data_IF_318776652092
#
_entry.id   IF_318776652092
#
_cell.length_a   1.000
_cell.length_b   1.000
_cell.length_c   1.000
_cell.angle_alpha   90.00
_cell.angle_beta   90.00
_cell.angle_gamma   90.00
#
_symmetry.space_group_name_H-M   'P 1'
#
loop_
_entity.id
_entity.type
_entity.pdbx_description
1 polymer ?
#
# COMPACT_ATOMS: atom_id res chain seq x y z
N UNK A 1 29.41 -11.06 6.83
CA UNK A 1 28.52 -12.43 6.45
C UNK A 1 27.14 -11.70 5.15
N UNK A 2 27.01 -12.56 4.38
CA UNK A 2 26.04 -11.58 3.46
C UNK A 2 24.94 -11.25 4.10
N UNK A 3 23.90 -9.72 4.05
CA UNK A 3 22.69 -9.49 4.96
C UNK A 3 21.96 -10.08 3.82
N UNK A 4 21.50 -10.95 4.54
CA UNK A 4 20.04 -11.35 3.39
C UNK A 4 18.25 -11.61 4.03
N UNK A 5 18.77 -11.49 5.77
CA UNK A 5 16.90 -11.27 5.99
C UNK A 5 16.05 -10.33 5.60
N UNK A 6 14.54 -10.79 5.62
CA UNK A 6 14.28 -9.63 5.45
C UNK A 6 13.48 -9.37 6.54
N UNK A 7 13.03 -8.13 6.78
CA UNK A 7 12.22 -7.46 8.03
C UNK A 7 10.98 -6.86 7.58
N UNK A 8 9.72 -6.93 7.96
CA UNK A 8 8.56 -6.63 7.56
C UNK A 8 8.26 -5.33 8.68
N UNK A 9 8.09 -4.18 8.47
CA UNK A 9 7.79 -3.21 9.71
C UNK A 9 6.27 -3.19 9.75
N UNK A 10 6.11 -2.92 11.02
CA UNK A 10 4.20 -2.63 11.43
C UNK A 10 3.47 -3.47 11.07
N UNK A 11 3.94 -4.91 11.30
CA UNK A 11 3.66 -5.93 10.48
C UNK A 11 2.14 -6.40 11.30
N UNK A 12 1.45 -6.01 12.03
CA UNK A 12 0.38 -5.78 12.75
C UNK A 12 -0.46 -7.04 12.10
N UNK A 13 -1.68 -7.03 11.69
CA UNK A 13 -2.61 -8.45 10.94
C UNK A 13 -2.16 -9.03 9.89
N UNK A 14 -0.98 -8.64 8.80
CA UNK A 14 -0.55 -8.80 7.71
C UNK A 14 0.23 -10.23 8.00
N UNK A 15 -0.27 -11.22 7.81
CA UNK A 15 -0.48 -12.91 8.82
C UNK A 15 0.37 -13.25 7.06
N UNK A 16 -0.63 -13.47 6.17
CA UNK A 16 -0.40 -14.14 4.25
C UNK A 16 0.60 -13.16 3.93
N UNK A 17 0.89 -11.76 3.85
CA UNK A 17 2.55 -10.85 3.47
C UNK A 17 3.38 -11.48 3.98
N UNK A 18 3.66 -11.91 5.49
CA UNK A 18 4.83 -12.67 6.03
C UNK A 18 4.81 -13.84 5.70
N UNK A 19 4.37 -15.04 5.16
CA UNK A 19 3.79 -16.26 5.02
C UNK A 19 4.35 -16.12 3.36
N UNK A 20 3.70 -15.19 2.30
CA UNK A 20 4.39 -14.89 1.33
C UNK A 20 5.80 -14.52 1.24
N UNK A 21 6.34 -13.97 2.08
CA UNK A 21 8.10 -13.65 1.93
C UNK A 21 8.56 -14.75 2.38
N UNK A 22 8.14 -15.57 3.54
CA UNK A 22 8.13 -17.06 4.06
C UNK A 22 8.68 -17.93 2.49
N UNK A 23 7.51 -18.18 2.42
CA UNK A 23 7.24 -18.87 0.91
C UNK A 23 8.88 -18.76 -0.45
N UNK A 24 8.71 -17.44 -0.80
CA UNK A 24 9.35 -16.95 -1.97
C UNK A 24 11.12 -16.36 -1.18
N UNK A 25 11.21 -16.39 0.11
CA UNK A 25 12.79 -16.38 0.53
C UNK A 25 13.35 -18.07 0.44
N UNK A 26 12.35 -18.78 0.49
CA UNK A 26 12.60 -20.04 1.07
C UNK A 26 12.96 -21.10 -0.66
N UNK A 27 12.07 -20.55 -1.42
CA UNK A 27 12.37 -20.66 -2.89
C UNK A 27 14.01 -19.76 -3.54
N UNK A 28 14.39 -19.18 -2.90
CA UNK A 28 15.32 -17.73 -3.54
C UNK A 28 16.51 -18.27 -2.60
N UNK A 29 16.54 -19.31 -1.88
CA UNK A 29 17.75 -19.85 -0.46
C UNK A 29 17.69 -20.35 0.20
N UNK A 30 18.07 -21.18 1.15
CA UNK A 30 18.02 -21.37 2.46
C UNK A 30 18.69 -20.70 3.55
N UNK A 31 17.92 -20.60 4.29
CA UNK A 31 18.93 -19.98 5.51
C UNK A 31 18.24 -18.42 5.71
N UNK A 32 17.61 -17.79 4.20
CA UNK A 32 16.73 -16.09 4.56
C UNK A 32 15.61 -16.52 5.48
N UNK A 33 15.68 -15.57 6.29
CA UNK A 33 14.61 -15.50 7.70
C UNK A 33 13.93 -14.45 7.47
N UNK A 34 12.42 -14.47 7.67
CA UNK A 34 11.85 -13.46 7.36
C UNK A 34 11.31 -13.01 8.97
N UNK A 35 11.52 -11.42 9.47
CA UNK A 35 11.14 -11.17 10.78
C UNK A 35 10.53 -9.71 10.83
N UNK A 36 9.98 -10.07 12.03
CA UNK A 36 8.27 -8.80 11.66
C UNK A 36 8.89 -7.98 13.00
N UNK A 37 8.41 -6.78 12.52
CA UNK A 37 7.97 -5.79 13.50
C UNK A 37 6.93 -4.91 14.31
N UNK A 38 6.92 -4.52 15.36
CA UNK A 38 5.44 -4.30 15.36
C UNK A 38 5.43 -2.82 16.71
N UNK A 39 4.51 -2.49 17.83
CA UNK A 39 5.01 -1.49 18.96
C UNK A 39 4.54 -2.92 19.65
N UNK A 40 3.50 -3.72 19.48
CA UNK A 40 3.31 -4.92 20.76
C UNK A 40 3.41 -6.07 19.78
N UNK A 41 4.49 -6.83 19.73
CA UNK A 41 4.66 -8.09 18.71
C UNK A 41 3.66 -8.81 19.40
N UNK A 42 3.74 -9.41 20.99
CA UNK A 42 2.75 -10.35 21.74
C UNK A 42 1.40 -10.21 21.30
N UNK A 43 1.08 -8.65 20.52
CA UNK A 43 -0.25 -8.68 20.33
C UNK A 43 -0.61 -8.78 18.54
N UNK A 44 0.73 -8.80 18.09
CA UNK A 44 0.41 -8.86 16.30
C UNK A 44 0.68 -10.39 15.87
N UNK A 45 -0.45 -10.98 15.40
CA UNK A 45 -0.49 -11.92 14.90
C UNK A 45 0.31 -12.66 13.84
N UNK A 46 0.92 -11.41 12.87
CA UNK A 46 2.03 -11.39 12.08
C UNK A 46 3.02 -11.85 12.55
N UNK A 47 3.79 -11.53 14.01
CA UNK A 47 4.35 -11.19 14.77
C UNK A 47 4.99 -12.85 15.07
N UNK A 48 3.77 -13.54 15.42
CA UNK A 48 3.78 -14.58 16.07
C UNK A 48 3.62 -15.84 14.58
N UNK A 49 3.63 -15.57 13.45
CA UNK A 49 4.04 -16.20 12.61
C UNK A 49 5.56 -16.21 11.31
N UNK A 50 6.30 -15.14 11.80
CA UNK A 50 7.32 -14.83 11.49
C UNK A 50 8.68 -15.51 12.15
N UNK A 51 9.02 -15.55 11.22
CA UNK A 51 11.04 -16.47 12.08
C UNK A 51 11.17 -15.79 12.91
N UNK A 52 10.83 -14.31 13.50
CA UNK A 52 11.01 -13.83 14.74
C UNK A 52 10.64 -12.21 14.55
N UNK A 53 10.17 -11.92 15.90
CA UNK A 53 9.95 -10.85 16.22
C UNK A 53 10.35 -9.73 17.29
N UNK A 54 10.38 -8.32 17.12
CA UNK A 54 11.01 -7.39 17.71
C UNK A 54 9.95 -6.60 17.93
N UNK A 55 10.10 -6.15 19.27
CA UNK A 55 9.43 -4.56 19.46
C UNK A 55 10.39 -3.73 18.89
N UNK A 56 8.95 -2.35 19.00
CA UNK A 56 10.30 -1.06 18.31
C UNK A 56 9.44 0.06 18.80
N UNK A 57 10.45 0.86 18.96
CA UNK A 57 9.44 2.41 19.61
C UNK A 57 8.26 3.01 18.06
N UNK A 58 7.31 3.82 19.59
CA UNK A 58 6.45 4.35 18.11
C UNK A 58 7.22 5.25 17.18
N UNK A 59 6.05 5.07 15.98
CA UNK A 59 6.82 5.69 14.96
C UNK A 59 7.25 7.12 15.14
N UNK A 60 6.14 8.18 15.89
CA UNK A 60 6.48 9.22 16.76
C UNK A 60 7.95 9.65 17.20
N UNK A 61 8.25 8.76 18.07
CA UNK A 61 9.46 8.66 18.79
C UNK A 61 10.78 9.39 18.02
N UNK A 62 11.80 9.96 18.41
CA UNK A 62 12.84 9.94 18.40
C UNK A 62 13.83 8.90 17.44
N UNK A 63 13.92 7.82 18.58
CA UNK A 63 14.59 6.62 18.15
C UNK A 63 14.35 5.44 16.97
N UNK A 64 12.88 6.02 16.73
CA UNK A 64 12.38 4.85 15.97
C UNK A 64 13.11 4.58 15.15
N UNK A 65 13.47 5.33 13.82
CA UNK A 65 15.04 5.19 12.30
C UNK A 65 16.35 4.23 13.62
N UNK A 66 16.64 4.89 14.86
CA UNK A 66 18.09 4.28 14.89
C UNK A 66 17.84 3.11 15.53
N UNK A 67 16.42 2.78 16.36
CA UNK A 67 15.85 1.45 16.83
C UNK A 67 16.30 0.37 15.41
N UNK A 68 15.43 0.67 14.57
CA UNK A 68 15.24 -0.07 13.05
C UNK A 68 16.76 -0.23 12.80
N UNK A 69 17.42 1.03 12.25
CA UNK A 69 18.81 0.85 11.83
C UNK A 69 19.56 -0.08 12.60
N UNK A 70 19.71 -0.50 13.88
CA UNK A 70 20.47 -0.80 14.85
C UNK A 70 20.11 -2.18 14.87
N UNK A 71 18.95 -3.12 14.97
CA UNK A 71 18.10 -4.24 14.74
C UNK A 71 18.17 -4.59 13.05
N UNK A 72 18.38 -3.90 12.52
CA UNK A 72 18.35 -4.47 11.05
C UNK A 72 20.64 -5.17 10.80
N UNK A 73 21.09 -4.36 11.74
CA UNK A 73 23.18 -4.77 11.79
C UNK A 73 22.92 -6.01 12.47
N UNK A 74 22.17 -6.00 13.90
CA UNK A 74 22.41 -7.06 14.53
C UNK A 74 21.74 -8.69 14.02
N UNK A 75 20.72 -8.29 13.20
CA UNK A 75 20.24 -9.70 12.75
C UNK A 75 20.61 -9.57 11.35
N UNK A 76 21.55 -9.45 10.45
CA UNK A 76 21.57 -9.36 9.58
C UNK A 76 20.81 -9.21 8.16
N UNK A 77 19.95 -8.13 8.49
CA UNK A 77 19.07 -7.92 7.67
C UNK A 77 19.18 -7.27 6.41
N UNK A 78 18.90 -7.82 4.95
CA UNK A 78 19.40 -7.40 4.00
C UNK A 78 18.06 -6.22 3.11
N UNK A 79 16.82 -6.32 3.72
CA UNK A 79 15.89 -6.36 2.72
C UNK A 79 14.81 -5.35 3.65
N UNK A 80 14.51 -4.33 4.13
CA UNK A 80 13.40 -3.37 5.04
C UNK A 80 12.10 -3.52 3.99
N UNK A 81 10.60 -4.23 4.65
CA UNK A 81 9.46 -3.76 3.88
C UNK A 81 8.56 -3.01 4.90
N UNK A 82 8.82 -1.65 4.90
CA UNK A 82 6.79 -0.78 5.03
C UNK A 82 6.02 -1.45 5.07
N UNK A 83 4.58 -1.16 5.72
CA UNK A 83 3.43 -1.52 5.36
C UNK A 83 2.65 -1.30 6.10
N UNK A 84 2.60 0.48 6.43
CA UNK A 84 1.65 1.25 7.12
C UNK A 84 2.33 3.19 6.76
N UNK A 85 1.55 3.51 6.34
CA UNK A 85 2.03 5.25 5.48
C UNK A 85 2.37 6.11 6.57
N UNK A 86 2.32 5.89 7.93
CA UNK A 86 3.06 6.94 8.40
C UNK A 86 4.59 7.03 8.47
N UNK A 87 5.07 5.49 8.28
CA UNK A 87 6.50 4.89 8.25
C UNK A 87 7.17 5.72 7.21
N UNK A 88 6.37 5.61 6.09
CA UNK A 88 7.29 5.99 4.65
C UNK A 88 8.22 7.18 4.98
N UNK A 89 7.78 8.15 5.38
CA UNK A 89 8.56 9.53 4.50
C UNK A 89 9.59 9.27 5.56
N UNK A 90 10.02 9.30 6.65
CA UNK A 90 10.87 8.70 7.64
C UNK A 90 11.72 7.72 7.36
N UNK A 91 11.48 6.95 6.69
CA UNK A 91 11.94 5.73 6.26
C UNK A 91 12.62 6.45 4.53
N UNK A 92 11.99 6.75 3.77
CA UNK A 92 12.48 7.51 2.92
C UNK A 92 13.64 8.50 2.83
N UNK A 93 13.45 9.02 4.11
CA UNK A 93 14.47 10.15 4.60
C UNK A 93 15.84 9.74 5.12
N UNK A 94 15.61 8.62 5.66
CA UNK A 94 17.28 7.73 6.44
C UNK A 94 17.50 6.54 5.31
N UNK A 95 16.88 6.55 3.85
CA UNK A 95 17.10 5.11 2.84
C UNK A 95 18.95 5.36 2.69
N UNK A 96 19.61 6.50 2.55
CA UNK A 96 20.99 6.58 2.34
C UNK A 96 21.82 6.02 3.30
N UNK A 97 21.37 5.98 4.32
CA UNK A 97 22.02 5.65 5.67
C UNK A 97 22.22 3.88 5.74
N UNK A 98 21.31 3.59 5.36
CA UNK A 98 20.79 2.45 5.56
C UNK A 98 21.62 1.54 4.39
N UNK A 99 21.06 2.30 2.65
CA UNK A 99 22.43 1.64 1.85
C UNK A 99 23.28 1.41 1.90
N UNK A 100 23.86 2.75 2.62
CA UNK A 100 25.61 2.77 2.97
C UNK A 100 25.63 1.31 3.60
N UNK A 101 24.87 0.89 4.37
CA UNK A 101 25.85 -0.27 5.33
C UNK A 101 24.91 -1.84 4.50
N UNK A 102 24.71 -1.54 3.70
CA UNK A 102 23.85 -2.67 2.09
C UNK A 102 22.60 -3.65 2.98
N UNK A 103 22.04 -1.93 3.40
CA UNK A 103 20.81 -2.62 3.95
C UNK A 103 19.54 -1.81 3.14
N UNK A 104 18.97 -2.24 2.08
CA UNK A 104 17.79 -1.90 1.50
C UNK A 104 16.46 -1.62 2.25
N UNK A 105 15.98 -0.71 2.39
CA UNK A 105 14.58 -0.50 2.61
C UNK A 105 13.57 -0.27 0.92
N UNK A 106 12.56 -1.04 1.20
CA UNK A 106 11.80 -1.14 -0.38
C UNK A 106 10.60 -0.23 -0.03
N UNK A 107 11.61 1.05 -0.75
CA UNK A 107 10.60 2.72 -0.24
C UNK A 107 10.89 3.38 -1.61
N UNK A 108 9.91 4.21 -1.91
CA UNK A 108 9.88 5.27 -2.90
C UNK A 108 10.21 6.52 -2.44
N UNK A 109 11.10 7.32 -3.61
CA UNK A 109 11.53 8.29 -3.09
C UNK A 109 10.55 9.24 -2.11
N UNK A 110 10.86 10.20 -1.30
CA UNK A 110 10.65 11.40 -0.17
C UNK A 110 9.63 12.39 -1.02
N UNK A 111 9.98 12.81 -2.32
CA UNK A 111 8.76 13.77 -3.27
C UNK A 111 7.28 13.05 -3.47
N UNK A 112 7.62 11.67 -4.02
CA UNK A 112 6.08 10.96 -4.70
C UNK A 112 6.05 10.67 -2.67
N UNK A 113 6.18 9.42 -2.03
CA UNK A 113 5.35 9.70 -0.43
C UNK A 113 4.56 11.03 -0.18
N UNK A 114 5.51 12.36 -0.33
CA UNK A 114 4.93 13.43 -0.40
C UNK A 114 3.50 13.60 -0.59
N UNK A 115 3.72 13.41 -2.12
CA UNK A 115 2.27 13.89 -3.39
C UNK A 115 1.39 12.63 -2.70
N UNK A 116 1.95 11.84 -2.43
CA UNK A 116 0.49 10.30 -2.26
C UNK A 116 0.05 10.45 -1.09
N UNK A 117 1.13 11.07 0.20
CA UNK A 117 -0.05 11.20 1.38
C UNK A 117 -0.73 12.16 1.68
N UNK A 118 -0.79 13.24 0.49
CA UNK A 118 -2.13 14.66 0.57
C UNK A 118 -2.84 14.06 -0.55
N UNK A 119 -3.72 14.26 -0.17
CA UNK A 119 -5.28 13.12 -1.62
C UNK A 119 -5.28 14.53 -2.19
N UNK A 120 -5.28 15.70 -2.07
CA UNK A 120 -5.20 16.80 -2.67
C UNK A 120 -4.17 17.02 -3.85
N UNK A 121 -2.69 16.46 -3.22
CA UNK A 121 -1.78 16.47 -3.98
C UNK A 121 -1.60 15.41 -5.03
N UNK A 122 -2.16 14.32 -4.55
CA UNK A 122 -2.17 13.23 -5.45
C UNK A 122 -3.01 13.22 -6.69
N UNK A 123 -4.26 14.20 -6.60
CA UNK A 123 -4.71 14.55 -7.94
C UNK A 123 -4.05 15.18 -9.09
N UNK A 124 -3.43 16.26 -8.55
CA UNK A 124 -2.14 16.59 -9.50
C UNK A 124 -0.94 15.68 -10.09
N UNK A 125 -1.00 15.02 -9.55
CA UNK A 125 0.19 13.61 -9.78
C UNK A 125 -0.29 12.53 -10.48
N UNK A 126 -1.91 12.33 -10.56
CA UNK A 126 -3.04 11.60 -11.74
C UNK A 126 -2.82 12.55 -13.09
N UNK A 127 -3.15 13.61 -12.70
CA UNK A 127 -3.15 14.81 -14.05
C UNK A 127 -1.55 14.48 -14.63
N UNK A 128 -0.67 14.66 -13.88
CA UNK A 128 0.78 14.21 -14.81
C UNK A 128 0.66 13.46 -16.06
N UNK A 129 0.00 11.99 -15.48
CA UNK A 129 -0.36 10.85 -16.10
C UNK A 129 -1.78 11.06 -16.83
N UNK A 130 -2.48 11.69 -17.38
CA UNK A 130 -3.53 12.07 -18.06
C UNK A 130 -4.55 11.27 -17.53
N UNK A 131 -4.47 11.07 -15.84
CA UNK A 131 -5.14 9.96 -15.28
C UNK A 131 -6.65 10.98 -14.79
N UNK A 132 -7.94 11.24 -15.29
CA UNK A 132 -8.98 12.38 -14.00
C UNK A 132 -8.62 11.93 -12.46
N UNK A 133 -9.39 12.76 -12.12
CA UNK A 133 -9.34 12.33 -10.72
C UNK A 133 -10.88 13.26 -10.40
N UNK A 134 -11.77 12.53 -9.24
CA UNK A 134 -12.68 13.73 -8.89
C UNK A 134 -12.19 15.48 -8.44
N UNK A 135 -13.56 15.90 -9.22
CA UNK A 135 -12.97 17.54 -8.76
C UNK A 135 -12.79 17.74 -7.23
N UNK A 136 -11.86 18.75 -7.07
CA UNK A 136 -11.66 19.40 -5.54
C UNK A 136 -11.95 20.10 -5.56
N UNK A 137 -13.11 20.09 -4.36
CA UNK A 137 -13.60 21.72 -4.69
C UNK A 137 -13.17 22.83 -2.70
N UNK A 138 -13.41 23.99 -3.90
CA UNK A 138 -12.92 24.92 -2.94
C UNK A 138 -14.32 25.09 -1.58
N UNK A 139 -13.79 25.15 -0.66
CA UNK A 139 -14.75 25.26 1.04
C UNK A 139 -16.08 26.46 0.36
N UNK A 140 -16.13 27.47 -0.02
CA UNK A 140 -16.82 28.43 -0.50
C UNK A 140 -17.31 28.11 -1.55
N UNK A 141 -17.53 27.03 -2.44
CA UNK A 141 -17.99 26.93 -3.51
C UNK A 141 -18.26 25.17 -4.01
N UNK A 142 -18.94 24.99 -2.98
CA UNK A 142 -19.68 23.43 -2.54
C UNK A 142 -20.13 22.92 -3.96
N UNK A 143 -19.84 22.09 -4.69
CA UNK A 143 -20.79 21.38 -5.01
C UNK A 143 -21.71 20.08 -5.12
N UNK A 144 -22.90 19.98 -4.52
CA UNK A 144 -23.71 19.16 -3.78
C UNK A 144 -24.51 18.41 -4.94
N UNK A 145 -24.68 16.87 -4.52
CA UNK A 145 -23.77 16.33 -3.45
C UNK A 145 -22.11 16.08 -3.36
N UNK A 146 -21.55 16.48 -2.71
CA UNK A 146 -19.76 16.28 -2.91
C UNK A 146 -20.04 15.08 -1.43
N UNK A 147 -18.16 14.94 -1.48
CA UNK A 147 -17.52 14.25 -0.80
C UNK A 147 -16.86 14.42 0.31
N UNK A 148 -16.55 14.22 1.08
CA UNK A 148 -15.77 15.14 2.59
C UNK A 148 -14.93 14.01 3.09
N UNK A 149 -13.71 14.38 3.45
CA UNK A 149 -12.93 13.44 4.14
C UNK A 149 -11.84 14.13 4.47
N UNK A 150 -11.05 13.86 5.91
CA UNK A 150 -9.48 14.15 5.65
C UNK A 150 -8.90 13.94 4.52
N UNK A 151 -7.41 15.18 4.31
CA UNK A 151 -7.11 14.66 3.14
C UNK A 151 -5.87 13.66 3.07
N UNK A 152 -5.20 13.44 4.72
CA UNK A 152 -4.07 12.80 5.04
C UNK A 152 -4.89 11.47 5.88
N UNK A 153 -6.25 11.11 5.65
CA UNK A 153 -6.89 9.98 6.34
C UNK A 153 -6.18 8.75 6.12
N UNK A 154 -7.07 8.20 6.47
CA UNK A 154 -6.71 6.52 6.07
C UNK A 154 -7.99 5.67 6.41
N UNK A 155 -8.36 4.40 5.81
CA UNK A 155 -9.58 3.85 6.27
C UNK A 155 -10.98 4.67 6.33
N UNK A 156 -11.27 5.33 5.72
CA UNK A 156 -12.40 5.62 5.33
C UNK A 156 -13.23 6.64 6.70
N UNK A 157 -11.55 6.96 7.70
CA UNK A 157 -12.12 7.50 8.79
C UNK A 157 -12.12 8.90 8.66
N UNK A 158 -14.00 9.33 9.12
CA UNK A 158 -14.04 11.07 8.87
C UNK A 158 -14.67 11.07 7.31
N UNK A 159 -14.53 9.87 6.27
CA UNK A 159 -15.25 10.08 5.43
C UNK A 159 -16.82 10.09 5.20
N UNK A 160 -17.57 11.06 4.49
CA UNK A 160 -19.08 11.48 4.61
C UNK A 160 -19.24 11.82 3.02
N UNK A 161 -20.60 11.46 2.57
CA UNK A 161 -21.46 11.85 1.65
C UNK A 161 -22.44 13.32 2.29
N UNK A 162 -22.23 14.15 1.88
CA UNK A 162 -22.71 15.74 2.05
C UNK A 162 -23.84 16.05 0.81
N UNK A 163 -25.17 15.74 1.14
CA UNK A 163 -26.10 15.64 -0.08
C UNK A 163 -26.75 17.28 -0.40
N UNK A 164 -26.56 18.22 0.64
CA UNK A 164 -26.86 19.35 0.52
C UNK A 164 -26.30 20.31 2.03
N UNK A 165 -26.08 21.15 1.58
CA UNK A 165 -25.65 22.76 2.67
C UNK A 165 -26.40 22.40 4.11
N UNK A 166 -27.02 21.65 4.32
CA UNK A 166 -27.52 21.84 5.53
C UNK A 166 -26.79 20.66 6.58
N UNK A 167 -26.05 19.19 5.99
CA UNK A 167 -25.61 18.19 5.86
C UNK A 167 -24.41 18.68 6.57
N UNK A 168 -23.67 19.65 6.35
CA UNK A 168 -22.27 20.65 7.28
C UNK A 168 -22.70 20.80 8.07
N UNK A 169 -21.84 20.08 8.73
CA UNK A 169 -21.71 20.05 10.68
C UNK A 169 -20.57 20.68 10.90
N UNK A 170 -20.33 21.83 11.73
CA UNK A 170 -19.19 22.74 12.91
C UNK A 170 -18.07 21.96 12.40
N UNK A 171 -17.90 20.30 13.10
CA UNK A 171 -16.80 19.79 13.39
C UNK A 171 -16.07 19.63 11.58
N UNK A 172 -17.21 19.66 10.61
CA UNK A 172 -16.81 19.69 8.94
C UNK A 172 -16.08 20.46 8.72
N UNK A 173 -17.07 21.85 9.00
CA UNK A 173 -16.38 23.17 8.27
C UNK A 173 -15.66 23.59 8.89
N UNK A 174 -15.07 23.57 10.16
CA UNK A 174 -13.86 24.10 11.22
C UNK A 174 -12.36 23.35 10.76
N UNK A 175 -12.40 21.68 11.01
CA UNK A 175 -11.35 21.01 10.62
C UNK A 175 -10.72 21.38 9.20
N UNK A 176 -9.77 21.80 9.70
CA UNK A 176 -8.59 22.32 8.42
C UNK A 176 -7.82 21.29 7.46
N UNK A 177 -8.02 19.92 8.28
CA UNK A 177 -7.96 18.77 7.22
C UNK A 177 -9.17 17.94 6.35
N UNK A 178 -9.92 18.76 6.58
CA UNK A 178 -11.33 18.37 5.62
C UNK A 178 -11.20 19.25 4.14
N UNK A 179 -10.52 18.27 3.37
CA UNK A 179 -11.12 18.25 1.97
C UNK A 179 -12.76 17.96 1.50
N UNK A 180 -12.81 18.50 0.27
CA UNK A 180 -14.49 18.31 -0.56
C UNK A 180 -14.36 18.06 -2.12
N UNK A 181 -14.88 16.76 -2.44
CA UNK A 181 -14.61 16.73 -3.63
C UNK A 181 -15.94 16.26 -4.22
N UNK A 182 -15.99 15.78 -5.58
CA UNK A 182 -16.83 15.42 -6.60
C UNK A 182 -17.20 13.99 -6.20
N UNK A 183 -18.50 14.38 -5.74
CA UNK A 183 -19.34 12.79 -5.60
C UNK A 183 -19.46 11.91 -6.17
N UNK A 184 -18.79 10.48 -6.34
CA UNK A 184 -18.64 9.26 -7.10
C UNK A 184 -19.52 8.32 -6.97
N UNK A 185 -20.94 8.29 -7.35
CA UNK A 185 -21.89 6.87 -7.26
C UNK A 185 -21.17 5.32 -7.13
N UNK A 186 -20.80 5.20 -6.40
CA UNK A 186 -19.85 3.44 -6.64
C UNK A 186 -20.64 2.81 -6.35
N UNK A 187 -22.31 2.90 -5.61
CA UNK A 187 -23.19 2.05 -5.54
C UNK A 187 -23.59 1.87 -6.87
N UNK A 188 -24.36 2.78 -7.83
CA UNK A 188 -24.74 2.73 -9.25
C UNK A 188 -24.05 2.23 -10.37
N UNK A 189 -23.48 3.72 -10.21
CA UNK A 189 -22.88 4.01 -11.66
C UNK A 189 -21.17 3.87 -11.61
N UNK A 190 -20.47 3.34 -11.14
CA UNK A 190 -19.24 3.27 -10.51
C UNK A 190 -18.66 2.11 -9.71
N UNK A 191 -18.04 1.23 -10.10
CA UNK A 191 -17.02 -0.14 -9.86
C UNK A 191 -15.78 0.84 -8.89
N UNK A 192 -15.76 0.03 -7.75
CA UNK A 192 -14.27 0.80 -7.31
C UNK A 192 -13.56 -0.63 -6.78
N UNK A 193 -12.32 -0.21 -7.32
CA UNK A 193 -11.07 -0.75 -8.14
C UNK A 193 -9.88 -0.39 -6.99
N UNK A 194 -8.94 -1.72 -6.33
CA UNK A 194 -7.72 -1.39 -5.73
C UNK A 194 -6.59 -2.16 -6.71
N UNK A 195 -5.62 -1.61 -6.85
CA UNK A 195 -4.36 -1.71 -8.20
C UNK A 195 -3.32 -1.89 -7.50
N UNK A 196 -2.67 -2.70 -7.48
CA UNK A 196 -1.40 -3.47 -6.95
C UNK A 196 -0.48 -3.42 -8.14
N UNK A 197 0.40 -2.49 -8.21
CA UNK A 197 1.53 -2.50 -9.22
C UNK A 197 2.44 -2.55 -7.97
N UNK A 198 4.14 -3.37 -9.09
CA UNK A 198 5.40 -3.71 -8.79
C UNK A 198 6.43 -2.41 -9.85
N UNK A 199 7.06 -1.48 -9.06
CA UNK A 199 7.85 -0.48 -9.63
C UNK A 199 8.83 -1.31 -9.24
N UNK A 200 9.87 -1.27 -10.39
CA UNK A 200 11.58 -1.97 -9.96
C UNK A 200 12.46 -0.58 -9.59
N UNK A 201 13.67 -0.65 -9.23
CA UNK A 201 14.38 0.67 -8.85
C UNK A 201 14.25 1.36 -9.66
N UNK A 202 14.21 1.55 -10.66
CA UNK A 202 14.26 2.73 -11.35
C UNK A 202 12.50 3.32 -11.60
N UNK A 203 11.44 2.93 -11.33
CA UNK A 203 10.52 3.33 -11.30
C UNK A 203 9.83 2.92 -12.56
N UNK A 204 10.30 1.53 -13.47
CA UNK A 204 9.25 1.07 -14.30
C UNK A 204 8.60 -0.22 -13.83
N UNK A 205 7.46 0.09 -14.87
CA UNK A 205 6.02 -0.96 -14.05
C UNK A 205 6.13 -2.18 -14.66
N UNK A 206 6.03 -3.00 -13.90
CA UNK A 206 7.10 -4.61 -13.81
C UNK A 206 5.27 -5.64 -13.81
N UNK A 207 4.34 -4.81 -13.45
CA UNK A 207 3.25 -5.65 -13.42
C UNK A 207 2.01 -4.81 -12.80
N UNK A 208 1.11 -4.85 -12.82
CA UNK A 208 -0.25 -4.14 -12.38
C UNK A 208 -1.23 -5.26 -12.55
N UNK A 209 -1.97 -5.19 -11.15
CA UNK A 209 -3.10 -6.37 -11.29
C UNK A 209 -4.63 -5.46 -10.56
N UNK A 210 -5.27 -4.99 -11.43
CA UNK A 210 -6.82 -4.76 -10.83
C UNK A 210 -7.61 -5.67 -10.02
N UNK A 211 -7.93 -4.95 -8.70
CA UNK A 211 -9.06 -5.97 -8.13
C UNK A 211 -9.94 -5.20 -7.73
N UNK A 212 -11.35 -5.76 -8.17
CA UNK A 212 -12.67 -5.18 -8.10
C UNK A 212 -12.77 -5.18 -6.81
N UNK A 213 -13.20 -4.35 -5.98
CA UNK A 213 -13.92 -4.62 -4.12
C UNK A 213 -14.99 -4.92 -4.31
N UNK A 214 -15.75 -5.92 -4.09
CA UNK A 214 -16.87 -6.65 -4.48
C UNK A 214 -18.20 -6.39 -2.73
N UNK A 215 -17.37 -6.54 -2.01
CA UNK A 215 -17.59 -6.34 -0.52
C UNK A 215 -16.17 -5.87 0.36
N UNK A 216 -16.61 -4.50 1.22
CA UNK A 216 -15.78 -4.12 2.06
C UNK A 216 -16.20 -4.43 3.37
N UNK A 217 -15.61 -4.54 4.15
CA UNK A 217 -15.95 -4.45 6.24
C UNK A 217 -14.80 -3.30 6.23
N UNK A 218 -15.11 -2.32 7.57
CA UNK A 218 -14.21 -1.69 8.04
C UNK A 218 -13.39 -0.63 7.50
N UNK A 219 -13.59 -0.57 5.55
CA UNK A 219 -12.44 -0.14 5.02
C UNK A 219 -11.70 -0.49 4.04
N UNK A 220 -11.50 -2.29 4.64
CA UNK A 220 -10.92 -3.41 4.08
C UNK A 220 -11.91 -4.10 3.03
N UNK A 221 -11.38 -4.55 2.26
CA UNK A 221 -12.03 -5.73 0.68
C UNK A 221 -11.91 -7.02 1.79
N UNK A 222 -13.42 -6.72 1.81
CA UNK A 222 -13.90 -8.87 2.28
C UNK A 222 -13.93 -9.98 1.03
N UNK A 223 -14.64 -9.08 0.12
CA UNK A 223 -14.63 -9.95 -1.47
C UNK A 223 -14.02 -9.22 -2.52
N UNK A 224 -13.56 -9.45 -3.31
CA UNK A 224 -12.79 -9.22 -4.61
C UNK A 224 -12.40 -10.04 -5.41
N UNK A 225 -12.30 -9.54 -6.46
CA UNK A 225 -11.83 -10.27 -7.88
C UNK A 225 -11.03 -9.52 -8.79
N UNK A 226 -9.96 -10.49 -9.14
CA UNK A 226 -8.54 -9.45 -10.56
C UNK A 226 -9.59 -9.38 -11.46
N UNK A 227 -9.34 -8.47 -12.17
CA UNK A 227 -10.01 -8.02 -13.48
C UNK A 227 -8.89 -7.08 -14.65
N UNK A 228 -8.88 -7.95 -15.50
CA UNK A 228 -8.19 -7.49 -16.74
C UNK A 228 -9.13 -6.44 -17.60
N UNK A 229 -9.13 -5.22 -17.46
CA UNK A 229 -10.24 -4.23 -18.00
C UNK A 229 -9.82 -3.07 -18.43
N UNK A 230 -10.48 -2.35 -18.93
CA UNK A 230 -9.32 -0.99 -19.53
C UNK A 230 -8.78 -0.05 -18.35
N UNK A 231 -9.04 0.01 -17.14
CA UNK A 231 -8.55 0.31 -16.32
C UNK A 231 -6.73 -0.48 -16.44
N UNK A 232 -6.75 -1.88 -16.48
CA UNK A 232 -5.39 -2.45 -16.71
C UNK A 232 -4.64 -1.87 -17.55
N UNK A 233 -5.26 -1.64 -18.96
CA UNK A 233 -4.58 -1.27 -20.36
C UNK A 233 -4.31 0.54 -19.77
N UNK A 234 -5.29 1.11 -19.55
CA UNK A 234 -5.19 2.34 -18.92
C UNK A 234 -3.62 2.56 -18.34
N UNK A 235 -3.36 1.66 -17.28
CA UNK A 235 -2.33 2.19 -16.07
C UNK A 235 -1.15 1.58 -17.36
N UNK A 236 -1.10 0.46 -17.73
CA UNK A 236 0.31 -0.10 -18.12
C UNK A 236 0.46 1.04 -18.99
N UNK A 237 -0.54 1.60 -20.13
CA UNK A 237 -0.11 2.41 -20.86
C UNK A 237 0.98 3.98 -20.20
N UNK A 238 -0.35 4.51 -19.43
CA UNK A 238 0.06 5.55 -18.74
C UNK A 238 1.06 6.22 -17.44
N UNK A 239 1.08 4.80 -16.94
CA UNK A 239 1.76 4.73 -15.49
C UNK A 239 3.16 3.91 -15.91
N UNK A 240 3.69 3.20 -16.95
CA UNK A 240 4.48 2.39 -17.29
C UNK A 240 5.86 3.07 -16.63
N UNK A 241 5.92 4.35 -16.44
CA UNK A 241 7.28 5.05 -15.30
C UNK A 241 6.02 5.76 -14.46
N UNK A 242 7.01 5.74 -13.32
CA UNK A 242 6.63 6.79 -11.82
C UNK A 242 7.71 6.79 -11.29
N UNK A 243 7.87 8.29 -11.77
CA UNK A 243 9.05 8.94 -11.03
C UNK A 243 9.17 9.08 -9.40
N UNK A 244 10.37 8.07 -9.29
CA UNK A 244 10.43 7.51 -7.58
C UNK A 244 9.87 6.82 -7.13
N UNK A 245 8.98 5.87 -7.83
CA UNK A 245 8.79 4.57 -7.48
C UNK A 245 9.35 3.32 -6.88
N UNK A 246 9.45 2.72 -6.12
CA UNK A 246 9.97 1.32 -5.78
C UNK A 246 9.38 0.25 -5.08
N UNK A 247 9.26 -0.71 -5.49
CA UNK A 247 8.34 -1.50 -5.07
C UNK A 247 6.42 -1.73 -4.88
N UNK A 248 6.19 -2.28 -4.18
CA UNK A 248 4.75 -2.55 -4.41
C UNK A 248 3.79 -0.78 -3.95
N UNK A 249 3.00 -0.56 -4.92
CA UNK A 249 2.58 0.60 -4.76
C UNK A 249 0.77 0.22 -5.03
N UNK A 250 -0.39 0.70 -4.37
CA UNK A 250 -1.94 0.14 -4.11
C UNK A 250 -1.84 1.46 -4.15
N UNK A 251 -2.85 1.87 -5.80
CA UNK A 251 -4.08 2.95 -5.86
C UNK A 251 -4.88 2.60 -5.88
N UNK A 252 -6.12 3.03 -5.53
CA UNK A 252 -7.35 3.27 -5.71
C UNK A 252 -7.89 4.20 -6.96
N UNK A 253 -9.04 3.32 -7.86
CA UNK A 253 -9.89 4.27 -8.57
C UNK A 253 -11.23 3.41 -8.79
N UNK A 254 -11.79 4.77 -9.23
CA UNK A 254 -13.27 4.34 -9.68
C UNK A 254 -13.23 4.35 -11.17
N UNK A 255 -14.44 3.10 -11.57
CA UNK A 255 -14.47 2.74 -13.23
C UNK A 255 -15.84 2.93 -13.25
N UNK A 256 -16.47 3.69 -14.27
CA UNK A 256 -18.23 3.69 -14.82
C UNK A 256 -17.80 2.04 -15.22
N UNK A 257 -19.52 1.92 -14.78
CA UNK A 257 -20.07 0.78 -15.09
C UNK A 257 -20.82 0.53 -16.68
N UNK A 258 -20.58 2.18 -17.32
CA UNK A 258 -21.16 2.38 -18.15
C UNK A 258 -20.35 2.60 -19.94
N UNK A 259 -19.49 3.69 -19.56
CA UNK A 259 -18.21 3.75 -20.59
C UNK A 259 -16.39 3.49 -19.94
N UNK A 260 -16.41 2.98 -19.15
CA UNK A 260 -14.90 2.92 -18.52
C UNK A 260 -14.08 4.31 -17.87
N UNK A 261 -14.63 5.22 -18.07
CA UNK A 261 -14.67 6.40 -17.36
C UNK A 261 -13.94 6.09 -16.05
N UNK A 262 -12.68 6.35 -16.33
CA UNK A 262 -11.49 6.22 -14.69
C UNK A 262 -11.25 7.20 -14.33
N UNK A 263 -11.46 7.09 -12.68
CA UNK A 263 -10.82 8.62 -11.92
C UNK A 263 -9.58 7.66 -10.41
N UNK A 264 -9.03 8.23 -10.49
CA UNK A 264 -7.54 7.98 -9.71
C UNK A 264 -7.86 8.83 -8.57
N UNK A 265 -8.11 7.63 -6.93
CA UNK A 265 -8.80 8.65 -5.79
C UNK A 265 -7.53 8.85 -5.06
N UNK A 266 -6.64 7.70 -5.02
CA UNK A 266 -5.45 7.58 -3.70
C UNK A 266 -3.98 6.51 -3.74
N UNK A 267 -2.92 7.07 -3.81
CA UNK A 267 -1.70 5.99 -3.78
C UNK A 267 -1.25 5.78 -2.81
N UNK A 268 -0.97 4.90 -2.34
CA UNK A 268 -0.73 3.93 -1.13
C UNK A 268 1.11 3.53 -2.00
N UNK A 269 1.94 4.40 -1.54
CA UNK A 269 2.85 3.86 -2.34
C UNK A 269 3.75 2.48 -0.85
N UNK A 270 3.06 1.00 -0.53
CA UNK A 270 3.23 0.21 -0.09
C UNK A 270 2.13 -1.19 -0.10
N UNK A 271 2.55 -1.89 0.17
CA UNK A 271 1.32 -3.36 -0.03
C UNK A 271 0.30 -2.87 0.71
N UNK A 272 -0.82 -3.42 0.40
CA UNK A 272 -2.43 -3.24 0.63
C UNK A 272 -2.57 -4.00 0.90
N UNK A 273 -3.87 -3.89 2.20
CA UNK A 273 -4.31 -4.79 2.97
C UNK A 273 -5.11 -6.13 1.76
N UNK A 274 -5.60 -5.98 0.36
CA UNK A 274 -5.93 -7.06 -0.13
C UNK A 274 -4.69 -7.69 -1.40
N UNK A 275 -4.05 -7.31 -0.64
CA UNK A 275 -2.50 -7.81 -1.71
C UNK A 275 -2.33 -9.48 -1.80
N UNK A 276 -3.17 -10.31 -0.67
CA UNK A 276 -3.10 -11.44 -1.55
C UNK A 276 -4.33 -11.90 -2.25
N UNK A 277 -4.85 -11.85 -3.17
CA UNK A 277 -5.78 -11.68 -3.93
C UNK A 277 -4.50 -11.46 -4.91
N UNK A 278 -3.72 -10.37 -5.17
CA UNK A 278 -2.76 -10.30 -6.20
C UNK A 278 -1.64 -11.42 -5.68
N UNK A 279 -1.34 -11.81 -4.97
CA UNK A 279 0.05 -12.65 -5.14
C UNK A 279 -0.54 -14.35 -5.24
N UNK A 280 -1.92 -14.69 -4.93
CA UNK A 280 -2.33 -15.70 -5.54
C UNK A 280 -2.98 -15.43 -6.81
N UNK A 281 -3.35 -14.17 -7.47
CA UNK A 281 -3.13 -14.26 -9.11
C UNK A 281 -2.09 -14.75 -9.87
N UNK A 282 -0.76 -14.55 -9.16
CA UNK A 282 0.39 -14.45 -10.17
C UNK A 282 1.04 -13.36 -9.72
N UNK A 283 0.70 -12.33 -9.37
CA UNK A 283 1.42 -11.40 -9.01
C UNK A 283 2.79 -10.98 -7.62
N UNK A 284 3.43 -12.33 -8.08
CA UNK A 284 4.66 -12.38 -6.93
C UNK A 284 6.04 -11.31 -6.53
N UNK A 285 5.08 -10.00 -6.04
CA UNK A 285 6.04 -9.18 -5.64
C UNK A 285 6.92 -9.16 -4.39
N UNK A 286 6.78 -10.61 -3.44
CA UNK A 286 7.79 -10.73 -2.56
C UNK A 286 8.84 -11.77 -3.55
N UNK A 287 8.65 -12.15 -4.30
CA UNK A 287 9.67 -13.16 -4.87
C UNK A 287 11.17 -12.37 -6.17
N UNK A 288 9.72 -11.07 -6.10
CA UNK A 288 10.21 -10.07 -7.07
C UNK A 288 11.44 -9.46 -6.56
N UNK A 289 11.01 -8.67 -5.15
CA UNK A 289 12.03 -8.20 -4.08
C UNK A 289 12.87 -8.45 -3.52
N UNK A 290 12.90 -9.94 -3.93
CA UNK A 290 14.34 -10.58 -3.40
C UNK A 290 14.81 -11.03 -4.49
N UNK A 291 14.16 -11.43 -5.06
CA UNK A 291 15.23 -11.30 -6.58
C UNK A 291 16.12 -10.21 -6.85
N UNK A 292 15.55 -8.51 -6.97
CA UNK A 292 15.81 -7.55 -6.93
C UNK A 292 17.14 -7.10 -6.01
N UNK A 293 16.26 -7.55 -4.68
CA UNK A 293 17.35 -6.24 -3.99
C UNK A 293 18.34 -7.25 -3.31
N UNK A 294 18.26 -8.27 -3.19
CA UNK A 294 19.07 -9.25 -2.61
C UNK A 294 19.26 -10.52 -3.55
N UNK A 295 19.26 -10.34 -4.86
CA UNK A 295 19.76 -11.77 -5.69
C UNK A 295 20.28 -10.16 -6.87
N UNK A 296 20.27 -9.35 -6.67
CA UNK A 296 20.80 -8.59 -7.51
C UNK A 296 20.52 -8.50 -9.06
N UNK A 297 19.62 -9.14 -9.44
CA UNK A 297 18.57 -9.07 -10.77
C UNK A 297 17.87 -8.53 -11.15
N UNK A 298 17.36 -8.10 -12.44
CA UNK A 298 16.38 -7.31 -12.87
C UNK A 298 15.24 -7.87 -13.09
N UNK A 299 13.79 -7.54 -12.49
CA UNK A 299 12.71 -8.48 -13.35
C UNK A 299 12.10 -7.81 -14.47
N UNK A 300 11.76 -9.09 -15.38
CA UNK A 300 11.37 -8.72 -16.60
C UNK A 300 9.26 -8.13 -16.25
N UNK A 301 8.56 -7.12 -17.31
CA UNK A 301 7.29 -7.24 -16.80
C UNK A 301 6.26 -8.34 -16.94
N UNK A 302 5.87 -9.26 -16.35
CA UNK A 302 4.77 -9.90 -16.47
C UNK A 302 3.18 -9.42 -16.24
N UNK A 303 2.92 -9.42 -17.03
CA UNK A 303 0.82 -10.04 -17.37
C UNK A 303 0.57 -11.40 -17.17
N UNK A 304 0.95 -12.28 -16.95
CA UNK A 304 0.94 -13.28 -16.31
C UNK A 304 0.14 -13.92 -15.34
N UNK A 305 -0.82 -12.99 -15.01
CA UNK A 305 -1.51 -13.04 -13.72
C UNK A 305 -3.11 -13.41 -14.49
N UNK A 306 -3.61 -14.41 -13.14
CA UNK A 306 -5.12 -15.09 -13.20
C UNK A 306 -5.82 -13.83 -13.42
N UNK A 307 -7.14 -14.07 -14.24
CA UNK A 307 -8.07 -13.28 -14.19
C UNK A 307 -9.44 -13.80 -13.89
N UNK A 308 -10.66 -12.88 -13.26
CA UNK A 308 -11.74 -13.50 -12.63
C UNK A 308 -10.97 -14.31 -11.41
N UNK A 309 -9.89 -14.23 -10.56
CA UNK A 309 -9.66 -14.53 -9.41
C UNK A 309 -10.77 -14.15 -8.68
N UNK A 310 -11.58 -14.80 -7.36
CA UNK A 310 -12.28 -14.27 -6.40
C UNK A 310 -11.63 -14.71 -5.18
N UNK A 311 -11.61 -13.82 -4.34
CA UNK A 311 -10.93 -13.68 -3.01
C UNK A 311 -12.33 -13.79 -1.96
N UNK A 312 -12.44 -14.66 -1.34
CA UNK A 312 -13.39 -14.70 -0.07
C UNK A 312 -12.81 -14.79 0.92
N UNK A 313 -12.43 -13.65 1.91
CA UNK A 313 -11.70 -13.58 3.29
C UNK A 313 -12.96 -14.00 4.20
N UNK A 314 -12.11 -14.80 4.85
CA UNK A 314 -12.61 -15.75 6.04
C UNK A 314 -11.63 -14.99 7.63
N UNK A 315 -12.59 -15.44 8.63
CA UNK A 315 -11.51 -14.85 9.96
C UNK A 315 -10.92 -15.95 10.63
N UNK A 316 -9.64 -16.04 10.12
CA UNK A 316 -8.42 -16.82 10.77
C UNK A 316 -7.73 -16.52 12.41
N UNK A 317 -6.89 -17.02 12.93
CA UNK A 317 -6.58 -17.15 14.32
C UNK A 317 -5.28 -17.49 14.79
N UNK A 318 -4.37 -16.56 15.18
CA UNK A 318 -3.23 -17.05 16.01
C UNK A 318 -3.77 -17.48 17.29
N UNK A 319 -3.39 -18.42 18.13
CA UNK A 319 -3.59 -18.82 19.26
C UNK A 319 -2.29 -18.55 20.24
N UNK A 320 -2.10 -17.35 20.77
CA UNK A 320 -1.22 -17.07 21.69
C UNK A 320 -1.53 -17.80 23.62
N UNK A 321 -0.75 -17.91 24.33
CA UNK A 321 -0.73 -17.96 25.94
C UNK A 321 0.03 -17.12 26.40
N UNK A 322 -1.25 -16.39 26.82
CA UNK A 322 -0.30 -15.50 28.07
C UNK A 322 0.24 -15.92 28.99
N UNK A 323 1.82 -15.85 29.48
CA UNK A 323 2.48 -16.36 30.17
C UNK A 323 2.55 -14.82 31.60
N UNK A 324 2.29 -15.86 32.40
CA UNK A 324 2.34 -14.70 33.77
C UNK A 324 4.06 -14.42 33.87
#
# INVERSE_FOLDING_TARGET
>A
MKKNNILILSAGRRVELVQDFQTEAARFSDGIGVFATDLNPHMSSACHVADRAFSVPRIDAAEYIDSIFELAKQHDIGLIVPTIDTELLKLAEARDRFEAEGIHIVISDAKLITLCRDKRLTSGLFAQYSIRSPEIYERDHLVFPCFTKPYDGSRAIGAKKINTPADLTVDITEDPKMMFAQYIDIENTFSEFTVDMYYDRQGRLKCAIPRERLEVRTGEVSKGATRRNALYKELVEKMAVLEGARGCITAQFFVSKTDNTTYGVEINPRFGGGFPLTYAAGGNYPGWLIQEYIGGQDVPFSDDWENNLIMLRYDAKVLVREHD
#
